data_IF_911725660457
#
_entry.id   IF_911725660457
#
_cell.length_a   1.000
_cell.length_b   1.000
_cell.length_c   1.000
_cell.angle_alpha   90.00
_cell.angle_beta   90.00
_cell.angle_gamma   90.00
#
_symmetry.space_group_name_H-M   'P 1'
#
loop_
_entity.id
_entity.type
_entity.pdbx_description
1 polymer ?
#
# COMPACT_ATOMS: atom_id res chain seq x y z
N UNK A 1 -55.58 29.53 5.02
CA UNK A 1 -55.03 28.68 6.30
C UNK A 1 -53.92 28.55 7.03
N UNK A 2 -53.91 28.68 8.57
CA UNK A 2 -53.60 29.57 9.61
C UNK A 2 -52.02 28.45 9.59
N UNK A 3 -50.70 29.01 8.91
CA UNK A 3 -49.60 28.40 8.85
C UNK A 3 -49.32 28.01 10.67
N UNK A 4 -48.84 26.31 11.05
CA UNK A 4 -48.44 26.32 12.78
C UNK A 4 -47.13 26.31 12.55
N UNK A 5 -46.33 27.48 12.64
CA UNK A 5 -45.35 27.94 12.79
C UNK A 5 -44.15 27.17 13.52
N UNK A 6 -44.59 26.59 15.17
CA UNK A 6 -44.47 25.20 15.44
C UNK A 6 -43.86 24.31 15.07
N UNK A 7 -44.67 23.48 14.33
CA UNK A 7 -44.73 22.41 13.99
C UNK A 7 -43.86 22.14 11.99
N UNK A 8 -44.07 23.59 11.77
CA UNK A 8 -43.12 24.02 10.20
C UNK A 8 -41.47 23.85 10.81
N UNK A 9 -41.09 24.53 12.29
CA UNK A 9 -39.61 24.25 12.61
C UNK A 9 -39.28 23.48 13.56
N UNK A 10 -40.23 22.35 13.85
CA UNK A 10 -40.30 21.21 13.88
C UNK A 10 -39.67 20.08 12.70
N UNK A 11 -40.12 20.18 11.51
CA UNK A 11 -40.20 20.10 10.53
C UNK A 11 -39.13 19.80 9.80
N UNK A 12 -38.96 20.99 9.46
CA UNK A 12 -37.20 21.61 9.69
C UNK A 12 -36.12 20.84 10.24
N UNK A 13 -36.03 21.09 11.15
CA UNK A 13 -35.17 20.46 12.26
C UNK A 13 -35.07 19.10 11.82
N UNK A 14 -36.16 18.04 11.78
CA UNK A 14 -36.08 16.93 11.25
C UNK A 14 -35.57 16.41 9.92
N UNK A 15 -35.64 17.66 9.09
CA UNK A 15 -35.15 17.42 7.99
C UNK A 15 -33.55 17.46 8.04
N UNK A 16 -33.02 18.67 8.11
CA UNK A 16 -31.86 18.64 8.64
C UNK A 16 -30.88 17.99 9.32
N UNK A 17 -31.50 17.16 10.26
CA UNK A 17 -31.15 16.30 11.43
C UNK A 17 -30.95 15.05 10.53
N UNK A 18 -32.16 14.16 9.67
CA UNK A 18 -31.63 13.38 8.57
C UNK A 18 -30.69 13.96 7.44
N UNK A 19 -30.63 14.75 7.08
CA UNK A 19 -29.66 15.26 5.73
C UNK A 19 -28.67 15.30 6.68
N UNK A 20 -28.16 15.74 7.40
CA UNK A 20 -26.66 15.36 8.46
C UNK A 20 -26.27 14.51 8.29
N UNK A 21 -26.90 13.54 9.47
CA UNK A 21 -26.54 11.84 9.20
C UNK A 21 -26.50 10.80 7.81
N UNK A 22 -27.17 11.10 6.64
CA UNK A 22 -26.84 10.90 5.67
C UNK A 22 -25.21 11.63 4.87
N UNK A 23 -25.30 12.96 5.18
CA UNK A 23 -24.47 13.42 5.09
C UNK A 23 -22.96 13.14 5.69
N UNK A 24 -23.06 12.11 6.77
CA UNK A 24 -21.80 11.77 7.35
C UNK A 24 -21.79 10.31 7.59
N UNK A 25 -22.71 9.73 6.65
CA UNK A 25 -22.64 8.30 6.20
C UNK A 25 -21.71 8.26 4.75
N UNK A 26 -22.08 8.90 3.96
CA UNK A 26 -21.50 9.09 2.52
C UNK A 26 -20.07 9.81 2.96
N UNK A 27 -19.59 10.30 3.62
CA UNK A 27 -18.36 11.08 3.97
C UNK A 27 -17.86 9.84 4.41
N UNK A 28 -18.20 9.31 5.42
CA UNK A 28 -17.61 8.13 6.20
C UNK A 28 -17.24 6.86 4.99
N UNK A 29 -18.37 6.45 4.37
CA UNK A 29 -18.13 5.34 2.60
C UNK A 29 -17.31 5.88 1.58
N UNK A 30 -16.67 7.08 1.71
CA UNK A 30 -15.87 7.66 0.58
C UNK A 30 -14.54 7.66 1.59
N UNK A 31 -13.96 8.03 2.36
CA UNK A 31 -13.68 7.52 3.42
C UNK A 31 -12.65 6.23 3.66
N UNK A 32 -13.64 5.17 3.68
CA UNK A 32 -13.34 3.89 3.85
C UNK A 32 -13.06 3.46 2.97
N UNK A 33 -13.73 3.84 1.66
CA UNK A 33 -13.35 3.52 0.04
C UNK A 33 -11.62 4.07 -0.12
N UNK A 34 -11.35 5.03 -0.32
CA UNK A 34 -10.34 5.75 -0.68
C UNK A 34 -9.01 4.70 0.50
N UNK A 35 -9.27 4.59 1.82
CA UNK A 35 -8.66 3.77 2.94
C UNK A 35 -8.38 2.02 2.42
N UNK A 36 -9.32 1.53 1.56
CA UNK A 36 -9.40 0.12 0.84
C UNK A 36 -8.66 0.00 -0.42
N UNK A 37 -8.87 1.26 -0.90
CA UNK A 37 -7.63 1.24 -2.24
C UNK A 37 -6.39 1.48 -2.07
N UNK A 38 -5.99 2.37 -0.73
CA UNK A 38 -4.41 2.16 -0.16
C UNK A 38 -4.19 1.04 0.03
N UNK A 39 -4.80 -0.03 0.97
CA UNK A 39 -4.40 -0.77 1.24
C UNK A 39 -4.45 -2.03 0.26
N UNK A 40 -5.30 -1.82 -0.67
CA UNK A 40 -5.13 -2.76 -1.80
C UNK A 40 -3.84 -2.50 -2.41
N UNK A 41 -3.21 -0.95 -2.40
CA UNK A 41 -2.25 -0.68 -3.16
C UNK A 41 -0.93 -1.59 -2.46
N UNK A 42 -1.29 -0.96 -1.12
CA UNK A 42 0.22 -1.76 -0.01
C UNK A 42 0.01 -2.91 -0.35
N UNK A 43 -1.13 -3.60 -0.14
CA UNK A 43 -0.84 -5.68 -0.16
C UNK A 43 -0.27 -5.92 -1.20
N UNK A 44 -0.37 -5.50 -2.46
CA UNK A 44 0.17 -5.66 -4.35
C UNK A 44 1.72 -5.11 -3.81
N UNK A 45 2.04 -4.07 -3.30
CA UNK A 45 3.25 -3.68 -3.27
C UNK A 45 4.33 -3.95 -2.58
N UNK A 46 3.72 -4.39 -1.17
CA UNK A 46 4.47 -5.17 -0.12
C UNK A 46 5.26 -6.80 -0.54
N UNK A 47 4.80 -7.71 -1.44
CA UNK A 47 5.28 -8.82 -1.64
C UNK A 47 6.72 -8.44 -2.94
N UNK A 48 6.19 -7.45 -3.43
CA UNK A 48 7.22 -6.86 -4.83
C UNK A 48 8.51 -6.35 -4.15
N UNK A 49 8.23 -5.16 -3.58
CA UNK A 49 9.36 -4.72 -2.17
C UNK A 49 9.99 -6.22 -1.11
N UNK A 50 9.20 -6.73 -1.04
CA UNK A 50 10.10 -8.09 -0.54
C UNK A 50 10.94 -9.04 -1.12
N UNK A 51 10.42 -9.24 -2.23
CA UNK A 51 10.84 -10.08 -3.32
C UNK A 51 12.29 -9.14 -3.75
N UNK A 52 11.91 -8.41 -4.14
CA UNK A 52 13.51 -6.94 -4.67
C UNK A 52 14.48 -6.90 -3.69
N UNK A 53 13.79 -6.87 -2.13
CA UNK A 53 14.83 -7.04 -1.22
C UNK A 53 15.87 -8.13 -1.17
N UNK A 54 14.95 -9.29 -0.49
CA UNK A 54 15.30 -10.71 -0.75
C UNK A 54 16.32 -11.11 -1.97
N UNK A 55 16.33 -11.04 -3.39
CA UNK A 55 16.59 -10.54 -4.64
C UNK A 55 18.27 -10.09 -4.67
N UNK A 56 17.81 -8.67 -3.75
CA UNK A 56 19.44 -7.89 -3.42
C UNK A 56 19.88 -7.89 -2.92
N UNK A 57 19.92 -8.91 -1.22
CA UNK A 57 20.25 -9.51 -0.33
C UNK A 57 20.98 -11.06 -1.11
N UNK A 58 20.51 -11.77 -1.61
CA UNK A 58 21.41 -12.92 -2.46
C UNK A 58 21.93 -12.61 -3.06
N UNK A 59 22.09 -11.39 -4.18
CA UNK A 59 22.96 -11.18 -4.87
C UNK A 59 24.09 -10.17 -4.39
N UNK A 60 24.23 -9.62 -3.13
CA UNK A 60 25.43 -9.25 -2.38
C UNK A 60 25.74 -9.78 -1.63
N UNK A 61 25.24 -10.73 -1.33
CA UNK A 61 25.95 -12.08 -0.08
C UNK A 61 27.05 -12.89 -1.08
N UNK A 62 26.22 -13.04 -2.21
CA UNK A 62 27.41 -14.17 -2.93
C UNK A 62 28.46 -12.83 -3.84
N UNK A 63 27.91 -11.83 -4.14
CA UNK A 63 29.15 -11.03 -5.11
C UNK A 63 30.20 -11.29 -3.90
N UNK A 64 30.24 -10.69 -2.71
CA UNK A 64 30.76 -10.28 -1.31
C UNK A 64 31.62 -11.84 -1.15
N UNK A 65 30.78 -12.53 -0.78
CA UNK A 65 30.97 -14.05 -0.45
C UNK A 65 32.65 -14.44 -1.54
N UNK A 66 31.97 -14.58 -2.97
CA UNK A 66 32.93 -14.49 -4.01
C UNK A 66 34.70 -13.84 -4.24
N UNK A 67 34.15 -12.48 -4.28
CA UNK A 67 35.22 -11.51 -3.77
C UNK A 67 36.14 -11.87 -2.88
N UNK A 68 35.50 -12.07 -1.60
CA UNK A 68 36.26 -12.56 -0.39
C UNK A 68 37.40 -13.80 -0.74
N UNK A 69 36.59 -14.88 -1.40
CA UNK A 69 37.26 -15.98 -1.51
C UNK A 69 38.61 -16.03 -2.16
N UNK A 70 38.46 -15.20 -3.42
CA UNK A 70 39.13 -14.89 -4.01
C UNK A 70 40.23 -14.26 -3.88
N UNK A 71 40.22 -13.25 -2.79
CA UNK A 71 40.80 -12.61 -2.50
C UNK A 71 41.35 -11.43 -3.12
N UNK A 72 40.22 -10.55 -3.50
CA UNK A 72 40.23 -9.18 -4.38
C UNK A 72 38.95 -8.88 -4.28
N UNK A 73 38.87 -7.38 -4.81
CA UNK A 73 38.16 -6.46 -5.25
C UNK A 73 36.79 -6.69 -6.12
N UNK A 74 35.89 -6.76 -5.78
CA UNK A 74 34.16 -6.93 -6.50
C UNK A 74 34.41 -6.52 -7.96
N UNK A 75 33.84 -6.94 -8.46
CA UNK A 75 34.18 -6.67 -10.03
C UNK A 75 32.51 -6.82 -10.75
N UNK A 76 32.43 -6.24 -11.84
CA UNK A 76 31.47 -5.82 -12.33
C UNK A 76 30.88 -7.45 -12.94
N UNK A 77 31.45 -8.25 -13.04
CA UNK A 77 30.90 -9.85 -13.38
C UNK A 77 30.33 -10.33 -12.32
N UNK A 78 30.71 -10.67 -10.77
CA UNK A 78 30.57 -10.69 -9.74
C UNK A 78 28.88 -10.22 -9.35
N UNK A 79 28.57 -8.70 -9.99
CA UNK A 79 27.56 -8.52 -9.73
C UNK A 79 26.82 -8.95 -10.13
N UNK A 80 26.79 -8.83 -11.44
CA UNK A 80 25.66 -9.77 -12.54
C UNK A 80 25.84 -11.26 -12.29
N UNK A 81 26.41 -12.58 -12.08
CA UNK A 81 26.29 -13.38 -11.71
C UNK A 81 25.69 -13.14 -9.93
N UNK A 82 26.19 -12.44 -8.94
CA UNK A 82 25.30 -12.17 -7.85
C UNK A 82 23.64 -12.13 -8.30
N UNK A 83 23.26 -11.29 -9.15
CA UNK A 83 22.15 -11.06 -9.90
C UNK A 83 21.14 -11.89 -10.71
N UNK A 84 22.28 -12.73 -11.68
CA UNK A 84 21.90 -14.53 -12.10
C UNK A 84 20.89 -15.01 -10.92
N UNK A 85 22.17 -15.43 -10.21
CA UNK A 85 21.92 -16.19 -9.21
C UNK A 85 20.71 -15.92 -8.26
N UNK A 86 20.44 -14.89 -7.52
CA UNK A 86 19.21 -14.07 -7.13
C UNK A 86 18.15 -14.64 -7.87
N UNK A 87 18.42 -14.26 -9.57
CA UNK A 87 17.19 -14.47 -10.39
C UNK A 87 16.51 -15.94 -10.22
N UNK A 88 18.02 -16.49 -10.13
CA UNK A 88 17.50 -18.39 -10.27
C UNK A 88 16.86 -18.82 -8.88
N UNK A 89 17.37 -18.30 -7.74
CA UNK A 89 16.86 -18.67 -6.29
C UNK A 89 14.89 -18.36 -6.33
N UNK A 90 14.88 -16.85 -6.89
CA UNK A 90 13.46 -16.23 -6.69
C UNK A 90 12.78 -16.75 -7.65
N UNK A 91 13.07 -17.87 -8.71
CA UNK A 91 12.09 -18.70 -9.68
C UNK A 91 11.59 -19.78 -9.28
N UNK A 92 12.12 -20.54 -8.15
CA UNK A 92 12.05 -21.42 -7.52
C UNK A 92 10.71 -21.50 -6.55
#
# INVERSE_FOLDING_TARGET
MKVNWGALSITIGLILVAASILAVGLMAEKRISELRVKLTTLEKQIPIIKADIERKIIAQEYTFSKAYSENRAITLEDLKEGHTLADKFMKR
#
